data_IF_328124592688
#
_entry.id   IF_328124592688
#
_cell.length_a   1.000
_cell.length_b   1.000
_cell.length_c   1.000
_cell.angle_alpha   90.00
_cell.angle_beta   90.00
_cell.angle_gamma   90.00
#
_symmetry.space_group_name_H-M   'P 1'
#
loop_
_entity.id
_entity.type
_entity.pdbx_description
1 polymer ?
#
# COMPACT_ATOMS: atom_id res chain seq x y z
N UNK A 1 14.71 0.77 25.74
CA UNK A 1 15.91 1.46 26.16
C UNK A 1 16.67 1.59 27.35
N UNK A 2 17.81 2.25 27.27
CA UNK A 2 18.63 1.34 28.76
C UNK A 2 18.92 3.17 29.63
N UNK A 3 19.41 3.48 30.48
CA UNK A 3 19.55 4.57 31.33
C UNK A 3 20.93 4.78 31.89
N UNK A 4 21.96 5.31 31.73
CA UNK A 4 23.20 5.52 32.49
C UNK A 4 22.76 6.29 33.48
N UNK A 5 23.50 5.23 34.64
CA UNK A 5 23.54 6.09 36.34
C UNK A 5 23.86 7.35 36.48
N UNK A 6 24.59 8.41 35.40
CA UNK A 6 25.08 9.38 35.78
C UNK A 6 23.63 10.43 35.07
N UNK A 7 22.82 10.07 33.97
CA UNK A 7 21.39 10.61 33.91
C UNK A 7 20.99 10.98 35.08
N UNK A 8 20.58 9.45 36.26
CA UNK A 8 19.93 9.24 37.23
C UNK A 8 20.51 10.51 38.35
N UNK A 9 21.82 10.39 38.33
CA UNK A 9 22.55 11.82 39.08
C UNK A 9 22.36 12.84 38.52
N UNK A 10 22.38 13.05 37.49
CA UNK A 10 21.66 14.69 36.81
C UNK A 10 19.97 15.07 37.16
N UNK A 11 19.17 14.00 37.42
CA UNK A 11 18.07 13.89 37.36
C UNK A 11 18.03 14.55 38.89
N UNK A 12 18.97 13.97 40.02
CA UNK A 12 18.66 13.86 41.13
C UNK A 12 19.25 15.84 41.75
N UNK A 13 20.57 15.95 40.88
CA UNK A 13 20.53 17.58 41.23
C UNK A 13 19.55 18.89 40.54
N UNK A 14 18.55 18.48 40.15
CA UNK A 14 17.29 19.47 40.05
C UNK A 14 16.91 19.86 41.12
N UNK A 15 16.72 21.24 41.20
CA UNK A 15 16.18 21.78 42.49
C UNK A 15 14.87 21.85 42.75
N UNK A 16 14.13 22.17 41.23
CA UNK A 16 12.52 22.16 41.09
C UNK A 16 11.95 20.58 41.69
N UNK A 17 11.25 20.53 42.67
CA UNK A 17 10.98 19.21 43.18
C UNK A 17 10.18 18.50 42.00
N UNK A 18 8.75 19.28 41.73
CA UNK A 18 8.15 18.78 40.57
C UNK A 18 8.48 18.33 39.42
N UNK A 19 9.01 19.29 38.82
CA UNK A 19 10.14 18.53 37.44
C UNK A 19 11.28 17.50 38.01
N UNK A 20 11.52 16.98 39.11
CA UNK A 20 12.28 15.97 39.28
C UNK A 20 11.85 14.95 39.36
N UNK A 21 10.49 15.02 39.92
CA UNK A 21 9.77 13.75 40.70
C UNK A 21 9.05 13.30 39.17
N UNK A 22 8.35 14.06 37.96
CA UNK A 22 8.32 13.79 36.69
C UNK A 22 9.19 12.97 36.14
N UNK A 23 9.98 13.79 36.18
CA UNK A 23 11.36 13.06 34.95
C UNK A 23 11.78 11.37 35.98
N UNK A 24 11.62 11.74 37.15
CA UNK A 24 12.20 10.33 37.57
C UNK A 24 10.88 9.45 37.71
N UNK A 25 9.83 10.07 37.48
CA UNK A 25 8.59 8.81 37.18
C UNK A 25 8.51 7.91 35.64
N UNK A 26 9.42 8.76 34.60
CA UNK A 26 9.44 8.41 33.42
C UNK A 26 10.83 7.67 33.54
N UNK A 27 11.61 7.92 33.74
CA UNK A 27 13.02 7.20 34.11
C UNK A 27 13.27 5.49 35.02
N UNK A 28 12.18 5.59 35.74
CA UNK A 28 11.85 4.64 36.67
C UNK A 28 11.51 3.21 35.81
N UNK A 29 10.65 3.50 34.90
CA UNK A 29 10.58 2.52 33.88
C UNK A 29 11.54 1.63 32.86
N UNK A 30 12.79 2.51 32.69
CA UNK A 30 13.85 2.36 31.94
C UNK A 30 14.76 0.99 33.04
N UNK A 31 15.27 0.52 32.41
CA UNK A 31 16.63 -0.44 32.48
C UNK A 31 17.97 0.16 32.89
N UNK A 32 18.74 0.05 33.89
CA UNK A 32 19.64 1.10 34.24
C UNK A 32 21.20 -0.05 33.57
N UNK A 33 21.77 0.96 33.41
CA UNK A 33 22.61 -0.09 31.77
C UNK A 33 23.90 -0.40 33.58
N UNK A 34 24.33 -1.83 32.70
CA UNK A 34 25.09 -2.59 33.58
C UNK A 34 26.67 -2.83 32.82
N UNK A 35 27.29 -2.51 33.80
CA UNK A 35 28.93 -2.82 32.92
C UNK A 35 30.18 -3.40 33.95
N UNK A 36 31.13 -3.84 33.57
CA UNK A 36 31.59 -4.82 34.29
C UNK A 36 33.34 -3.61 34.61
N UNK A 37 33.81 -3.18 35.51
CA UNK A 37 35.21 -2.37 35.59
C UNK A 37 36.40 -2.38 34.91
N UNK A 38 36.79 -3.15 34.98
CA UNK A 38 37.52 -3.90 33.91
C UNK A 38 37.03 -3.23 32.43
N UNK A 39 35.89 -3.40 32.02
CA UNK A 39 35.39 -2.63 30.32
C UNK A 39 35.57 -1.11 30.58
N UNK A 40 34.60 -0.97 31.56
CA UNK A 40 34.79 0.59 31.77
C UNK A 40 35.91 1.49 31.98
N UNK A 41 37.17 0.94 32.48
CA UNK A 41 38.62 1.38 32.89
C UNK A 41 39.15 1.62 30.94
N UNK A 42 39.03 0.83 30.78
CA UNK A 42 39.44 0.14 29.48
C UNK A 42 38.83 1.19 27.86
N UNK A 43 37.56 1.42 28.26
CA UNK A 43 36.92 2.64 26.99
C UNK A 43 37.17 3.54 27.81
N UNK A 44 37.86 3.96 29.22
CA UNK A 44 37.70 5.56 29.56
C UNK A 44 39.46 5.62 28.69
N UNK A 45 39.88 4.75 29.03
CA UNK A 45 41.60 5.41 28.25
C UNK A 45 41.22 6.02 27.09
N UNK A 46 40.80 4.51 26.14
CA UNK A 46 40.42 5.34 24.37
C UNK A 46 39.60 6.10 24.30
N UNK A 47 38.39 6.69 24.76
CA UNK A 47 37.91 7.88 25.10
C UNK A 47 38.85 8.96 25.22
N UNK A 48 39.61 9.06 26.30
CA UNK A 48 40.42 10.18 26.81
C UNK A 48 41.67 10.70 25.92
N UNK A 49 41.80 9.39 25.36
CA UNK A 49 43.00 9.47 24.09
C UNK A 49 42.22 10.00 22.87
N UNK A 50 41.12 9.66 22.58
CA UNK A 50 40.85 10.43 21.48
C UNK A 50 40.02 11.60 21.52
N UNK A 51 39.88 12.11 22.68
CA UNK A 51 39.49 13.40 23.25
C UNK A 51 40.46 14.24 22.77
N UNK A 52 41.56 13.86 23.58
CA UNK A 52 42.89 14.76 23.23
C UNK A 52 43.23 15.09 22.23
N UNK A 53 43.20 14.07 21.22
CA UNK A 53 43.67 13.80 19.68
C UNK A 53 42.62 15.27 18.90
N UNK A 54 41.61 15.43 19.47
CA UNK A 54 40.27 15.91 18.63
C UNK A 54 40.46 17.17 19.68
N UNK A 55 41.43 17.56 20.64
CA UNK A 55 41.03 19.04 21.13
C UNK A 55 39.88 19.31 21.82
N UNK A 56 38.90 18.14 22.09
CA UNK A 56 37.58 18.63 22.88
C UNK A 56 37.59 18.78 24.17
N UNK A 57 36.44 19.69 24.64
CA UNK A 57 36.39 20.37 25.78
C UNK A 57 35.29 19.48 26.57
N UNK A 58 34.90 18.36 27.13
CA UNK A 58 33.73 17.69 27.23
C UNK A 58 33.64 17.71 29.24
N UNK A 59 32.69 17.82 29.68
CA UNK A 59 32.27 17.82 30.88
C UNK A 59 32.35 16.12 31.55
N UNK A 60 33.42 16.34 32.75
CA UNK A 60 33.44 15.19 33.18
C UNK A 60 32.42 13.93 33.13
N UNK A 61 30.91 14.36 33.76
CA UNK A 61 29.71 13.81 33.64
C UNK A 61 29.33 13.06 32.24
N UNK A 62 29.54 13.45 31.39
CA UNK A 62 29.19 13.27 29.80
C UNK A 62 30.53 12.34 29.54
N UNK A 63 31.61 12.42 29.57
CA UNK A 63 32.20 11.45 29.88
C UNK A 63 31.88 10.23 30.19
N UNK A 64 31.67 10.06 31.01
CA UNK A 64 30.79 9.12 32.23
C UNK A 64 29.89 8.39 31.64
N UNK A 65 28.91 9.45 31.29
CA UNK A 65 28.02 8.17 30.47
C UNK A 65 28.16 7.88 29.25
N UNK A 66 28.63 8.45 28.68
CA UNK A 66 29.76 7.55 26.84
C UNK A 66 30.22 5.86 27.38
N UNK A 67 31.37 6.06 27.94
CA UNK A 67 32.15 5.43 28.75
C UNK A 67 31.11 4.02 29.60
N UNK A 68 30.22 4.74 30.44
CA UNK A 68 28.92 3.72 30.62
C UNK A 68 28.14 2.81 29.48
N UNK A 69 28.35 3.74 28.39
CA UNK A 69 27.10 3.10 27.56
C UNK A 69 28.31 2.11 26.61
N UNK A 70 29.40 2.26 26.67
CA UNK A 70 30.21 1.57 25.69
C UNK A 70 30.46 0.38 26.50
N UNK A 71 30.89 0.89 27.61
CA UNK A 71 31.29 -0.63 28.97
C UNK A 71 30.12 -1.64 28.69
N UNK A 72 28.98 -1.45 28.29
CA UNK A 72 27.53 -2.01 28.34
C UNK A 72 27.29 -2.52 27.10
N UNK A 73 27.99 -2.66 25.93
CA UNK A 73 27.62 -3.21 25.08
C UNK A 73 26.64 -2.48 23.98
N UNK A 74 26.21 -1.10 24.08
CA UNK A 74 25.31 -0.22 23.66
C UNK A 74 25.62 0.45 22.52
N UNK A 75 25.01 -0.20 21.57
CA UNK A 75 25.92 0.57 19.74
C UNK A 75 24.93 2.21 19.15
N UNK A 76 24.06 2.40 20.20
CA UNK A 76 23.50 3.77 19.57
C UNK A 76 23.74 4.32 20.87
N UNK A 77 24.08 5.79 20.82
CA UNK A 77 24.27 6.92 21.99
C UNK A 77 23.58 8.18 21.85
N UNK A 78 22.69 8.47 22.43
CA UNK A 78 21.78 9.88 21.98
C UNK A 78 22.29 10.99 22.65
N UNK A 79 22.46 12.00 21.98
CA UNK A 79 23.91 13.30 22.15
C UNK A 79 23.05 14.33 21.95
N UNK A 80 23.22 15.38 22.07
CA UNK A 80 22.78 16.72 21.29
C UNK A 80 24.00 17.73 21.64
N UNK A 81 25.43 16.63 21.91
CA UNK A 81 26.62 17.51 21.80
C UNK A 81 27.16 17.71 20.41
N UNK A 82 27.02 18.87 19.92
CA UNK A 82 27.58 18.75 18.35
C UNK A 82 29.29 18.61 18.34
N UNK A 83 29.91 18.84 19.36
CA UNK A 83 31.56 18.40 19.16
C UNK A 83 31.60 17.05 18.83
N UNK A 84 31.15 16.20 19.78
CA UNK A 84 30.97 14.73 19.99
C UNK A 84 30.12 14.30 18.66
N UNK A 85 28.88 14.72 17.99
CA UNK A 85 28.59 14.28 16.76
C UNK A 85 29.39 14.53 15.89
N UNK A 86 30.39 15.26 15.72
CA UNK A 86 31.34 15.38 14.71
C UNK A 86 32.53 14.55 13.97
N UNK A 87 32.71 13.52 15.82
CA UNK A 87 33.42 12.43 15.69
C UNK A 87 32.96 11.05 15.17
N UNK A 88 31.45 11.09 14.82
CA UNK A 88 30.42 10.02 14.17
C UNK A 88 31.12 8.82 13.74
N UNK A 89 31.76 9.33 12.79
CA UNK A 89 32.41 8.47 11.90
C UNK A 89 33.56 7.82 12.58
N UNK A 90 34.37 8.33 13.41
CA UNK A 90 35.63 7.43 13.72
C UNK A 90 34.68 6.82 15.69
N UNK A 91 33.49 7.19 15.83
CA UNK A 91 33.09 6.67 16.81
C UNK A 91 32.38 5.26 15.70
N UNK A 92 31.98 5.38 14.97
CA UNK A 92 31.71 3.91 14.34
C UNK A 92 32.77 3.08 13.97
N UNK A 93 33.92 3.60 13.37
CA UNK A 93 34.98 2.77 13.01
C UNK A 93 35.48 1.99 14.07
N UNK A 94 35.97 2.48 15.42
CA UNK A 94 36.56 2.27 16.10
C UNK A 94 35.77 1.64 17.42
N UNK A 95 34.65 1.80 17.79
CA UNK A 95 33.54 1.12 18.74
C UNK A 95 32.52 0.75 18.06
N UNK A 96 32.50 0.54 17.20
CA UNK A 96 31.34 -0.16 16.08
C UNK A 96 30.08 0.60 16.28
N UNK A 97 30.24 1.91 17.49
CA UNK A 97 28.98 2.94 18.16
C UNK A 97 28.54 3.70 17.16
N UNK A 98 26.84 4.27 16.77
CA UNK A 98 26.58 5.00 16.37
C UNK A 98 25.83 6.35 17.49
N UNK A 99 26.66 7.47 17.20
CA UNK A 99 26.31 8.75 17.79
C UNK A 99 25.12 9.62 17.14
N UNK A 100 23.91 9.50 17.41
CA UNK A 100 22.94 10.14 16.48
C UNK A 100 22.39 11.36 17.32
N UNK A 101 21.76 12.66 17.29
CA UNK A 101 20.74 13.44 17.68
C UNK A 101 19.38 12.98 18.38
N UNK A 102 18.82 12.91 19.32
CA UNK A 102 17.50 12.80 19.91
C UNK A 102 16.69 13.52 18.83
N UNK A 103 16.55 14.33 18.13
CA UNK A 103 15.77 14.62 16.53
C UNK A 103 16.20 13.76 15.59
N UNK A 104 17.14 13.75 15.51
CA UNK A 104 17.52 12.44 14.26
C UNK A 104 16.92 11.15 14.67
N UNK A 105 17.51 10.70 15.93
CA UNK A 105 17.02 9.53 16.37
C UNK A 105 14.80 9.78 16.12
N UNK A 106 14.57 10.70 16.90
CA UNK A 106 12.55 10.31 16.93
C UNK A 106 13.00 10.21 15.36
N UNK A 107 13.89 11.06 14.08
CA UNK A 107 13.20 11.25 12.75
C UNK A 107 13.63 9.35 12.13
N UNK A 108 15.04 8.77 12.45
CA UNK A 108 15.02 7.71 12.27
C UNK A 108 14.15 6.86 12.86
N UNK A 109 13.67 6.97 13.81
CA UNK A 109 12.50 6.29 14.52
C UNK A 109 10.82 5.93 13.59
N UNK A 110 10.65 7.23 13.60
CA UNK A 110 9.49 7.52 12.71
C UNK A 110 9.45 7.19 11.73
N UNK A 111 11.11 7.36 11.02
CA UNK A 111 11.17 6.49 9.45
C UNK A 111 11.20 4.87 9.82
N UNK A 112 11.50 4.66 11.23
CA UNK A 112 11.53 2.69 10.96
C UNK A 112 10.59 2.41 11.57
N UNK A 113 9.31 2.82 12.37
CA UNK A 113 7.64 3.08 12.42
C UNK A 113 7.15 3.44 11.11
N UNK A 114 7.22 4.11 10.31
CA UNK A 114 7.23 4.28 8.62
C UNK A 114 7.74 3.12 7.78
N UNK A 115 8.92 2.61 7.88
CA UNK A 115 9.80 1.75 6.73
C UNK A 115 8.40 0.31 7.48
N UNK A 116 7.65 0.02 7.92
CA UNK A 116 6.63 -0.66 7.06
C UNK A 116 5.53 -0.31 6.47
N UNK A 117 6.00 1.23 5.93
CA UNK A 117 5.12 1.57 4.83
C UNK A 117 6.00 2.09 3.75
N UNK A 118 7.68 2.48 4.25
CA UNK A 118 8.42 3.62 3.28
C UNK A 118 9.63 2.90 2.60
N UNK A 119 9.54 1.55 2.73
CA UNK A 119 10.06 0.89 1.53
C UNK A 119 9.24 0.99 0.28
N UNK A 120 10.10 1.28 -1.07
CA UNK A 120 9.23 0.90 -2.21
C UNK A 120 8.38 -0.76 -2.05
N UNK A 121 7.47 -0.25 -1.93
CA UNK A 121 6.55 -1.47 -2.07
C UNK A 121 6.55 -1.90 -3.73
N UNK A 122 7.18 -2.79 -3.79
CA UNK A 122 6.52 -3.45 -5.30
C UNK A 122 5.35 -3.25 -5.73
N UNK A 123 4.79 -2.80 -6.51
CA UNK A 123 4.25 -2.04 -6.93
C UNK A 123 3.28 -3.94 -7.56
N UNK A 124 1.98 -4.09 -6.47
CA UNK A 124 1.53 -5.32 -6.38
C UNK A 124 2.36 -6.77 -6.38
N UNK A 125 3.78 -6.92 -5.90
CA UNK A 125 4.81 -7.62 -5.62
C UNK A 125 5.71 -7.64 -7.05
N UNK A 126 5.01 -6.93 -7.61
CA UNK A 126 6.23 -6.71 -9.22
C UNK A 126 7.12 -6.02 -8.65
N UNK A 127 8.79 -7.00 -8.95
CA UNK A 127 9.48 -6.30 -8.70
C UNK A 127 10.29 -5.07 -9.68
N UNK A 128 9.73 -5.17 -11.01
CA UNK A 128 10.47 -4.15 -11.94
C UNK A 128 9.81 -2.62 -11.77
N UNK A 129 8.68 -2.97 -10.79
CA UNK A 129 8.09 -1.86 -10.53
C UNK A 129 7.56 -1.37 -9.42
N UNK A 130 8.13 0.06 -8.99
CA UNK A 130 8.00 0.17 -7.45
C UNK A 130 7.36 1.41 -7.10
N UNK A 131 6.39 1.25 -6.37
CA UNK A 131 5.43 2.34 -5.66
C UNK A 131 6.22 3.33 -4.50
N UNK A 132 6.05 4.88 -5.08
CA UNK A 132 7.09 5.40 -3.89
C UNK A 132 6.15 6.82 -3.86
N UNK A 133 5.94 7.01 -2.40
CA UNK A 133 5.61 8.47 -2.07
C UNK A 133 6.57 9.73 -2.78
N UNK A 134 5.56 10.08 -3.37
CA UNK A 134 6.05 11.61 -3.85
C UNK A 134 6.94 12.66 -3.07
N UNK A 135 8.27 12.84 -3.00
CA UNK A 135 9.08 14.35 -2.44
C UNK A 135 8.93 15.60 -3.06
N UNK A 136 8.89 16.69 -2.76
CA UNK A 136 9.04 18.04 -3.43
C UNK A 136 9.86 17.91 -4.61
N UNK A 137 11.57 17.26 -4.47
CA UNK A 137 12.91 17.30 -5.16
C UNK A 137 12.14 16.37 -6.30
N UNK A 138 11.42 15.14 -6.17
CA UNK A 138 11.02 14.53 -7.35
C UNK A 138 10.02 15.64 -8.46
N UNK A 139 8.82 16.09 -7.59
CA UNK A 139 7.77 16.70 -8.55
C UNK A 139 8.94 17.65 -9.71
N UNK A 140 10.05 18.57 -9.16
CA UNK A 140 10.77 19.03 -10.13
C UNK A 140 11.48 18.78 -11.24
N UNK A 141 11.37 17.50 -11.00
CA UNK A 141 11.58 16.81 -12.33
C UNK A 141 10.65 15.75 -13.27
N UNK A 142 9.27 15.57 -12.87
CA UNK A 142 8.17 15.42 -13.36
C UNK A 142 7.62 16.18 -14.68
N UNK A 143 8.47 17.51 -15.37
CA UNK A 143 8.34 18.31 -15.62
C UNK A 143 7.42 17.74 -17.07
N UNK A 144 7.84 16.69 -18.06
CA UNK A 144 7.76 16.35 -18.95
C UNK A 144 6.84 14.78 -19.04
N UNK A 145 7.39 13.76 -18.41
CA UNK A 145 6.31 12.65 -18.89
C UNK A 145 5.39 12.05 -18.35
N UNK A 146 4.26 13.25 -17.43
CA UNK A 146 3.25 12.85 -16.98
C UNK A 146 2.30 13.72 -17.17
N UNK A 147 2.51 15.33 -17.51
CA UNK A 147 1.69 16.22 -17.81
C UNK A 147 1.10 16.13 -18.99
N UNK A 148 -0.62 16.23 -18.97
CA UNK A 148 -1.48 15.83 -19.74
C UNK A 148 -1.26 16.87 -21.02
N UNK A 149 -0.41 16.39 -21.84
CA UNK A 149 0.00 17.55 -22.75
C UNK A 149 -1.27 17.28 -23.81
N UNK A 150 -2.46 16.97 -24.17
CA UNK A 150 -3.47 16.40 -24.75
C UNK A 150 -4.45 17.53 -23.80
N UNK A 151 -3.98 17.80 -22.91
CA UNK A 151 -5.22 18.81 -21.93
C UNK A 151 -5.10 20.61 -22.44
N UNK A 152 -5.89 21.55 -21.84
CA UNK A 152 -5.84 22.53 -21.46
C UNK A 152 -4.99 22.92 -20.08
N UNK A 153 -4.77 21.81 -19.29
CA UNK A 153 -3.73 21.77 -18.29
C UNK A 153 -2.56 22.42 -18.45
N UNK A 154 -1.94 23.79 -17.83
CA UNK A 154 -0.96 24.20 -17.76
C UNK A 154 -0.23 23.01 -16.54
N UNK A 155 1.26 22.95 -16.96
CA UNK A 155 1.98 22.64 -16.69
C UNK A 155 2.13 23.17 -15.25
N UNK A 156 2.44 24.59 -15.29
CA UNK A 156 3.07 25.25 -14.02
C UNK A 156 1.61 24.37 -13.23
N UNK A 157 0.02 24.94 -13.49
CA UNK A 157 -1.11 24.61 -12.76
C UNK A 157 -0.61 23.25 -12.18
N UNK A 158 -0.41 22.12 -12.81
CA UNK A 158 -0.22 20.85 -12.50
C UNK A 158 0.23 20.73 -10.89
N UNK A 159 1.96 20.97 -11.54
CA UNK A 159 3.29 21.44 -10.57
C UNK A 159 2.34 21.89 -9.41
N UNK A 160 1.99 22.90 -9.19
CA UNK A 160 1.15 23.86 -8.04
C UNK A 160 0.54 22.63 -7.12
N UNK A 161 -0.21 22.47 -7.98
CA UNK A 161 -1.38 21.67 -7.61
C UNK A 161 -1.25 20.06 -6.58
N UNK A 162 0.07 19.59 -7.20
CA UNK A 162 0.64 18.73 -6.85
C UNK A 162 1.38 19.10 -5.45
N UNK A 163 2.09 20.32 -5.40
CA UNK A 163 3.15 20.13 -4.35
C UNK A 163 2.04 20.60 -3.17
N UNK A 164 0.93 21.00 -3.09
CA UNK A 164 -0.27 21.39 -2.23
C UNK A 164 -0.53 20.45 -1.45
N UNK A 165 -0.40 19.20 -2.74
CA UNK A 165 -1.11 17.85 -2.19
C UNK A 165 -0.07 17.51 -1.27
N UNK A 166 1.37 17.40 -1.43
CA UNK A 166 1.85 16.93 -0.82
C UNK A 166 2.65 18.10 0.26
N UNK A 167 2.42 18.92 0.43
CA UNK A 167 2.09 19.62 2.06
C UNK A 167 0.90 18.97 2.77
N UNK A 168 -0.19 18.69 2.24
CA UNK A 168 -1.36 17.69 3.12
C UNK A 168 -1.23 17.01 3.46
N UNK A 169 -0.22 16.48 3.60
CA UNK A 169 0.26 14.80 3.92
C UNK A 169 -0.49 14.59 5.21
N UNK A 170 -1.77 14.72 6.03
CA UNK A 170 -2.51 14.12 7.19
C UNK A 170 -3.67 13.30 6.09
N UNK A 171 -3.89 14.18 4.94
CA UNK A 171 -4.94 13.87 4.68
C UNK A 171 -4.84 13.70 3.25
N UNK A 172 -3.92 13.95 2.44
CA UNK A 172 -3.55 13.97 0.83
C UNK A 172 -2.01 12.29 1.19
N UNK A 173 -2.83 11.72 -0.11
CA UNK A 173 -1.36 10.66 -0.33
C UNK A 173 -1.01 10.75 -1.71
N UNK A 174 0.33 10.93 -2.01
CA UNK A 174 0.66 11.43 -3.26
C UNK A 174 1.48 9.81 -3.56
N UNK A 175 1.53 9.39 -4.25
CA UNK A 175 2.21 7.86 -5.10
C UNK A 175 2.71 8.01 -5.95
N UNK A 176 3.77 7.92 -6.81
CA UNK A 176 3.88 7.58 -8.11
C UNK A 176 4.88 6.25 -7.81
N UNK A 177 4.56 5.92 -9.63
CA UNK A 177 4.80 4.08 -10.09
C UNK A 177 6.01 4.40 -11.17
N UNK A 178 6.84 3.60 -10.58
CA UNK A 178 8.26 3.71 -11.48
C UNK A 178 8.35 2.53 -12.17
N UNK A 179 9.26 2.36 -13.16
CA UNK A 179 10.07 1.19 -13.61
C UNK A 179 11.06 1.07 -12.91
N UNK A 180 11.93 -0.13 -13.56
CA UNK A 180 13.45 -0.18 -13.36
C UNK A 180 14.60 0.92 -13.32
N UNK A 181 14.18 1.68 -14.56
CA UNK A 181 15.06 2.50 -14.89
C UNK A 181 14.69 3.86 -14.80
N UNK A 182 14.27 3.82 -13.08
CA UNK A 182 12.98 4.87 -12.69
C UNK A 182 12.02 6.01 -13.46
N UNK A 183 12.21 5.56 -14.51
CA UNK A 183 10.87 6.62 -15.39
C UNK A 183 9.73 5.96 -14.48
N UNK A 184 8.87 7.74 -14.85
CA UNK A 184 7.47 7.51 -14.38
C UNK A 184 6.48 6.96 -14.93
N UNK A 185 5.58 5.83 -14.32
CA UNK A 185 5.03 5.21 -15.34
C UNK A 185 3.03 5.99 -14.98
N UNK A 186 2.83 6.20 -13.61
CA UNK A 186 2.02 6.60 -13.62
C UNK A 186 1.91 7.38 -11.77
N UNK A 187 1.21 8.56 -11.83
CA UNK A 187 1.16 8.88 -10.79
C UNK A 187 -0.92 8.83 -10.15
N UNK A 188 -1.07 9.08 -8.92
CA UNK A 188 -1.77 8.92 -8.23
C UNK A 188 -2.15 9.73 -6.91
N UNK A 189 -2.99 10.22 -6.56
CA UNK A 189 -2.78 11.12 -5.44
C UNK A 189 -4.23 10.60 -4.95
N UNK A 190 -4.52 10.61 -3.45
CA UNK A 190 -5.67 10.13 -2.86
C UNK A 190 -6.26 11.17 -1.76
N UNK A 191 -7.09 11.69 -1.23
CA UNK A 191 -7.35 12.68 -0.50
C UNK A 191 -8.57 11.54 0.29
N UNK A 192 -8.05 11.61 1.71
CA UNK A 192 -9.18 10.96 2.50
C UNK A 192 -9.69 11.61 3.72
N UNK A 193 -9.57 13.07 3.38
CA UNK A 193 -10.42 13.60 4.60
C UNK A 193 -11.83 12.99 4.73
N UNK A 194 -12.69 12.79 3.94
CA UNK A 194 -14.53 12.40 4.37
C UNK A 194 -14.21 10.94 4.99
N UNK A 195 -14.62 10.82 5.50
CA UNK A 195 -14.67 8.74 6.30
C UNK A 195 -15.72 8.26 5.45
N UNK A 196 -16.85 8.24 4.60
CA UNK A 196 -17.32 7.42 3.32
C UNK A 196 -16.77 7.48 2.24
N UNK A 197 -16.07 8.27 2.15
CA UNK A 197 -15.22 8.01 0.12
C UNK A 197 -13.95 8.37 0.27
N UNK A 198 -13.80 7.73 -0.49
CA UNK A 198 -11.97 7.76 -1.06
C UNK A 198 -11.73 8.34 -1.96
N UNK A 199 -11.37 9.63 -2.17
CA UNK A 199 -11.05 10.54 -3.62
C UNK A 199 -9.76 10.64 -3.78
N UNK A 200 -10.16 10.07 -5.06
CA UNK A 200 -8.53 10.23 -6.31
C UNK A 200 -8.65 12.05 -7.18
N UNK A 201 -8.31 12.57 -6.47
CA UNK A 201 -8.00 13.96 -7.03
C UNK A 201 -7.12 14.29 -7.78
N UNK A 202 -6.11 13.45 -8.23
CA UNK A 202 -5.19 13.20 -9.24
C UNK A 202 -4.66 12.10 -10.06
N UNK A 203 -4.70 11.84 -10.94
CA UNK A 203 -4.53 10.52 -11.87
C UNK A 203 -3.47 10.99 -13.26
N UNK A 204 -2.52 10.26 -13.18
CA UNK A 204 -1.25 10.75 -14.59
C UNK A 204 -1.01 9.62 -15.23
N UNK A 205 -0.76 9.18 -15.99
CA UNK A 205 0.02 7.93 -16.66
C UNK A 205 0.96 8.71 -18.15
N UNK A 206 2.05 7.87 -18.42
CA UNK A 206 3.35 8.20 -19.26
C UNK A 206 2.60 7.76 -20.45
N UNK A 207 3.26 8.16 -21.75
CA UNK A 207 3.43 7.44 -23.01
C UNK A 207 3.88 5.44 -22.91
N UNK A 208 4.55 5.77 -21.72
CA UNK A 208 5.46 3.92 -21.44
C UNK A 208 3.85 3.11 -21.78
N UNK A 209 4.80 2.10 -22.45
CA UNK A 209 3.93 0.55 -23.22
C UNK A 209 2.98 -0.41 -21.88
N UNK A 210 3.43 -0.22 -20.82
CA UNK A 210 2.52 -0.26 -19.33
C UNK A 210 1.78 0.53 -18.81
N UNK A 211 1.79 1.72 -19.08
CA UNK A 211 0.67 3.01 -18.63
C UNK A 211 -0.42 2.22 -18.39
N UNK A 212 -1.45 2.02 -19.57
CA UNK A 212 -2.39 1.60 -19.58
C UNK A 212 -3.01 0.52 -18.64
N UNK A 213 -2.23 -0.55 -18.41
CA UNK A 213 -2.31 -1.88 -17.25
C UNK A 213 -2.30 -1.24 -16.10
N UNK A 214 -1.10 -0.57 -15.61
CA UNK A 214 -1.03 -0.13 -14.48
C UNK A 214 -1.72 1.22 -14.40
N UNK A 215 -2.56 1.84 -15.01
CA UNK A 215 -4.36 2.62 -14.83
C UNK A 215 -5.23 1.76 -14.52
N UNK A 216 -5.45 0.56 -15.02
CA UNK A 216 -6.25 -0.55 -14.51
C UNK A 216 -6.08 -0.61 -13.55
N UNK A 217 -5.14 -1.64 -13.29
CA UNK A 217 -4.83 -1.69 -11.72
C UNK A 217 -4.73 -0.84 -11.11
N UNK A 218 -4.81 0.63 -10.88
CA UNK A 218 -4.59 1.75 -10.05
C UNK A 218 -6.03 1.85 -9.82
N UNK A 219 -6.96 2.08 -11.07
CA UNK A 219 -8.45 2.33 -10.60
C UNK A 219 -9.11 0.83 -9.92
N UNK A 220 -8.49 -0.23 -10.04
CA UNK A 220 -9.28 -1.37 -9.24
C UNK A 220 -8.76 -1.31 -7.83
N UNK A 221 -7.67 -1.10 -7.94
CA UNK A 221 -6.72 -1.14 -6.61
C UNK A 221 -7.31 -0.23 -5.10
N UNK A 222 -7.84 1.43 -5.94
CA UNK A 222 -8.19 2.08 -5.42
C UNK A 222 -9.57 1.75 -4.52
N UNK A 223 -10.79 1.00 -5.84
CA UNK A 223 -11.66 0.68 -5.52
C UNK A 223 -11.88 -0.29 -4.45
N UNK A 224 -10.64 -1.14 -4.31
CA UNK A 224 -10.81 -2.50 -3.56
C UNK A 224 -10.17 -1.74 -1.79
N UNK A 225 -8.84 -0.80 -2.11
CA UNK A 225 -8.82 0.44 -1.05
C UNK A 225 -9.52 0.81 -0.41
N UNK A 226 -10.62 1.73 -1.17
CA UNK A 226 -11.97 2.59 -0.36
C UNK A 226 -12.70 1.26 0.36
N UNK A 227 -12.53 0.52 -0.12
CA UNK A 227 -13.89 -0.77 0.29
C UNK A 227 -13.15 -1.57 1.54
N UNK A 228 -11.60 -1.59 1.65
CA UNK A 228 -11.04 -2.21 2.87
C UNK A 228 -11.02 -1.26 3.60
N UNK A 229 -10.65 -0.21 3.78
CA UNK A 229 -11.15 1.03 4.51
C UNK A 229 -12.41 1.36 4.93
N UNK A 230 -13.41 0.85 4.85
CA UNK A 230 -15.00 0.43 4.94
C UNK A 230 -15.64 1.66 4.33
N UNK A 231 -15.18 2.76 3.36
CA UNK A 231 -15.45 3.71 2.92
C UNK A 231 -16.75 2.99 1.74
N UNK A 232 -17.67 3.97 1.57
CA UNK A 232 -18.70 3.25 0.50
C UNK A 232 -18.45 4.07 -1.00
N UNK A 233 -17.99 4.96 -1.08
CA UNK A 233 -17.78 5.58 -2.43
C UNK A 233 -15.94 5.54 -2.94
N UNK A 234 -15.83 5.69 -4.05
CA UNK A 234 -14.26 5.64 -4.15
C UNK A 234 -15.22 6.87 -6.02
N UNK A 235 -14.06 8.11 -5.47
CA UNK A 235 -15.00 9.36 -6.42
C UNK A 235 -13.47 10.02 -7.04
N UNK A 236 -14.07 10.57 -8.65
CA UNK A 236 -12.25 10.82 -9.06
C UNK A 236 -12.97 12.20 -9.52
N UNK A 237 -11.98 13.25 -9.01
CA UNK A 237 -12.57 14.61 -8.64
C UNK A 237 -11.73 15.66 -9.81
N UNK A 238 -10.68 14.79 -10.54
CA UNK A 238 -9.70 15.28 -11.44
C UNK A 238 -10.00 15.46 -12.45
N UNK A 239 -9.82 17.59 -12.50
CA UNK A 239 -10.55 17.78 -13.93
C UNK A 239 -10.09 17.29 -15.41
N UNK A 240 -8.68 16.86 -15.82
CA UNK A 240 -7.86 16.66 -16.12
C UNK A 240 -7.37 15.26 -16.71
N UNK A 241 -8.42 14.43 -16.69
CA UNK A 241 -8.20 13.30 -16.77
C UNK A 241 -7.93 13.01 -18.28
N UNK A 242 -6.84 12.31 -18.86
CA UNK A 242 -6.25 11.47 -19.93
C UNK A 242 -7.47 10.84 -20.13
N UNK A 243 -7.75 10.56 -21.82
CA UNK A 243 -8.45 9.95 -22.57
C UNK A 243 -8.37 8.36 -22.10
N UNK A 244 -7.48 8.33 -22.32
CA UNK A 244 -6.81 6.36 -21.85
C UNK A 244 -7.31 6.18 -20.40
N UNK A 245 -7.59 7.21 -19.34
CA UNK A 245 -8.17 6.68 -18.14
C UNK A 245 -9.92 6.92 -18.31
N UNK A 246 -10.51 7.92 -18.81
CA UNK A 246 -12.21 7.98 -18.96
C UNK A 246 -12.05 6.56 -19.74
N UNK A 247 -11.66 5.59 -20.94
CA UNK A 247 -12.06 5.00 -21.18
C UNK A 247 -11.96 3.71 -20.02
N UNK A 248 -11.28 3.73 -19.22
CA UNK A 248 -11.05 2.68 -18.11
C UNK A 248 -12.04 2.57 -17.01
N UNK A 249 -11.96 4.13 -16.92
CA UNK A 249 -13.15 4.30 -16.18
C UNK A 249 -14.64 4.10 -16.36
N UNK A 250 -14.90 4.03 -17.32
CA UNK A 250 -16.31 3.52 -18.00
C UNK A 250 -16.18 2.08 -18.25
N UNK A 251 -15.14 1.17 -18.27
CA UNK A 251 -14.97 -0.25 -17.87
C UNK A 251 -15.56 -0.23 -16.78
N UNK A 252 -15.18 0.13 -15.30
CA UNK A 252 -15.42 0.29 -14.39
C UNK A 252 -16.77 0.54 -13.93
N UNK A 253 -17.37 0.87 -14.54
CA UNK A 253 -18.79 1.13 -14.27
C UNK A 253 -18.67 2.55 -13.22
N UNK A 254 -17.81 3.62 -13.45
CA UNK A 254 -18.04 4.63 -12.28
C UNK A 254 -19.48 5.14 -12.79
N UNK A 255 -20.07 5.63 -12.07
CA UNK A 255 -21.63 6.81 -12.12
C UNK A 255 -21.04 7.68 -12.33
N UNK A 256 -21.29 8.66 -13.70
CA UNK A 256 -21.53 10.02 -13.60
C UNK A 256 -22.43 10.67 -13.53
N UNK A 257 -21.87 11.90 -12.64
CA UNK A 257 -23.00 13.11 -11.82
C UNK A 257 -22.34 14.20 -11.25
N UNK A 258 -23.06 15.26 -12.27
CA UNK A 258 -23.08 16.53 -11.98
C UNK A 258 -21.19 16.80 -12.61
N UNK A 259 -20.90 15.78 -13.50
CA UNK A 259 -19.14 16.09 -13.59
C UNK A 259 -18.33 16.06 -12.80
N UNK A 260 -18.91 15.30 -11.39
CA UNK A 260 -18.02 13.82 -11.00
C UNK A 260 -18.38 12.51 -10.92
N UNK A 261 -17.06 11.40 -11.20
CA UNK A 261 -16.98 10.66 -11.03
C UNK A 261 -17.29 9.69 -9.99
N UNK A 262 -18.19 8.78 -9.77
CA UNK A 262 -18.61 8.07 -9.11
C UNK A 262 -18.63 6.26 -8.70
N UNK A 263 -17.81 5.78 -7.67
CA UNK A 263 -17.96 4.42 -7.69
C UNK A 263 -18.66 3.87 -6.75
N UNK A 264 -19.32 2.83 -6.25
CA UNK A 264 -20.10 2.75 -5.58
C UNK A 264 -19.15 1.47 -4.99
N UNK A 265 -18.84 1.21 -4.49
CA UNK A 265 -17.76 -0.13 -3.50
C UNK A 265 -18.83 -0.74 -1.97
N UNK A 266 -18.99 -1.66 -1.89
CA UNK A 266 -20.14 -2.25 -1.04
C UNK A 266 -19.55 -3.37 -0.64
N UNK A 267 -18.27 -3.05 0.84
CA UNK A 267 -17.77 -4.16 1.24
C UNK A 267 -18.34 -5.06 2.29
N UNK A 268 -19.27 -5.99 1.57
CA UNK A 268 -19.90 -6.55 2.30
C UNK A 268 -20.95 -8.34 1.48
N UNK A 269 -21.20 -9.27 2.43
CA UNK A 269 -22.14 -10.71 1.38
C UNK A 269 -23.02 -10.77 2.39
N UNK A 270 -24.43 -10.43 1.74
CA UNK A 270 -25.89 -10.31 2.39
C UNK A 270 -26.54 -11.31 1.39
N UNK A 271 -27.98 -10.31 1.73
CA UNK A 271 -29.48 -11.01 0.85
C UNK A 271 -29.36 -9.49 0.04
N UNK A 272 -30.67 -9.98 -0.79
CA UNK A 272 -30.62 -9.31 -1.62
C UNK A 272 -31.80 -8.17 -0.82
N UNK A 273 -32.74 -8.24 0.10
CA UNK A 273 -33.30 -7.54 0.49
C UNK A 273 -32.67 -6.89 1.84
N UNK A 274 -31.56 -7.37 2.28
CA UNK A 274 -30.59 -6.53 3.84
C UNK A 274 -29.63 -5.62 2.73
N UNK A 275 -29.49 -6.12 1.08
CA UNK A 275 -28.65 -4.85 0.28
C UNK A 275 -29.75 -3.69 -0.06
N UNK A 276 -30.59 -3.87 -0.08
CA UNK A 276 -31.83 -3.10 -0.87
C UNK A 276 -31.91 -2.09 0.68
N UNK A 277 -32.09 -2.33 1.87
CA UNK A 277 -32.40 -2.29 3.15
C UNK A 277 -31.03 -1.25 3.68
N UNK A 278 -29.92 -1.53 3.05
CA UNK A 278 -28.67 -0.80 3.12
C UNK A 278 -28.31 0.21 1.88
N UNK A 279 -28.56 0.28 1.37
CA UNK A 279 -28.71 1.49 0.15
C UNK A 279 -29.96 2.21 0.21
N UNK A 280 -30.62 2.20 0.88
CA UNK A 280 -32.04 3.46 1.34
C UNK A 280 -31.68 3.91 2.53
N UNK A 281 -30.82 3.62 3.72
CA UNK A 281 -29.48 3.89 4.37
C UNK A 281 -28.76 5.03 3.74
N UNK A 282 -28.09 4.26 2.67
CA UNK A 282 -27.25 5.05 2.42
C UNK A 282 -27.44 6.61 1.05
N UNK A 283 -28.60 5.84 0.81
CA UNK A 283 -29.28 7.37 0.46
C UNK A 283 -29.87 8.43 0.98
N UNK A 284 -29.58 8.37 2.14
CA UNK A 284 -30.02 9.75 2.93
C UNK A 284 -28.28 10.18 3.14
N UNK A 285 -27.47 9.25 3.07
CA UNK A 285 -26.17 10.56 3.18
C UNK A 285 -25.03 10.44 2.54
N UNK A 286 -25.35 10.03 0.83
CA UNK A 286 -25.00 10.37 -0.20
C UNK A 286 -26.34 10.70 -1.38
N UNK A 287 -26.65 12.13 -1.08
CA UNK A 287 -27.76 12.55 -1.87
C UNK A 287 -27.42 12.48 -3.56
N UNK A 288 -26.10 12.69 -3.85
CA UNK A 288 -25.95 12.88 -5.37
C UNK A 288 -26.24 11.42 -5.98
N UNK A 289 -26.36 10.69 -5.28
CA UNK A 289 -26.60 9.19 -6.06
C UNK A 289 -28.04 8.46 -5.67
N UNK A 290 -28.39 9.23 -5.32
CA UNK A 290 -30.54 8.84 -4.62
C UNK A 290 -30.89 8.07 -5.72
N UNK A 291 -30.36 8.66 -6.96
CA UNK A 291 -31.46 8.33 -7.89
C UNK A 291 -30.65 6.29 -8.26
N UNK A 292 -29.42 6.33 -8.37
CA UNK A 292 -29.25 4.66 -8.19
C UNK A 292 -28.85 4.27 -7.00
N UNK A 293 -29.27 4.67 -6.24
CA UNK A 293 -29.39 3.78 -4.66
C UNK A 293 -30.69 3.13 -5.10
N UNK A 294 -32.27 4.34 -5.32
CA UNK A 294 -33.41 3.91 -5.59
C UNK A 294 -33.23 2.54 -6.41
N UNK A 295 -32.90 2.64 -7.68
CA UNK A 295 -33.04 1.76 -9.05
C UNK A 295 -32.38 0.31 -8.56
N UNK A 296 -31.27 0.33 -7.78
CA UNK A 296 -30.90 -0.73 -7.64
C UNK A 296 -30.96 -1.46 -6.34
N UNK A 297 -31.94 -0.88 -5.03
CA UNK A 297 -32.85 -0.95 -4.05
C UNK A 297 -34.19 -1.70 -4.71
N UNK A 298 -35.07 -1.08 -5.82
CA UNK A 298 -36.00 -1.22 -6.81
C UNK A 298 -35.90 -2.98 -7.45
N UNK A 299 -34.23 -2.94 -8.06
CA UNK A 299 -34.30 -4.28 -8.60
C UNK A 299 -34.27 -5.08 -7.28
N UNK A 300 -33.05 -5.13 -6.62
CA UNK A 300 -33.18 -5.99 -5.72
C UNK A 300 -34.35 -6.40 -5.19
N UNK A 301 -35.82 -5.83 -4.76
CA UNK A 301 -36.69 -6.17 -4.60
C UNK A 301 -37.88 -6.73 -5.60
N UNK A 302 -37.23 -7.26 -6.57
CA UNK A 302 -38.05 -7.57 -7.60
C UNK A 302 -37.08 -9.66 -7.47
N UNK A 303 -38.99 -10.43 -7.15
CA UNK A 303 -38.18 -11.79 -7.48
C UNK A 303 -38.15 -12.26 -8.39
N UNK A 304 -38.08 -11.83 -9.54
CA UNK A 304 -37.91 -12.32 -11.04
C UNK A 304 -36.61 -12.00 -11.89
N UNK A 305 -35.92 -11.86 -10.82
CA UNK A 305 -34.45 -11.07 -11.54
C UNK A 305 -33.43 -12.62 -11.88
N UNK A 306 -33.05 -12.46 -13.35
CA UNK A 306 -31.92 -13.28 -13.28
C UNK A 306 -30.57 -13.81 -13.01
N UNK A 307 -29.76 -14.41 -13.14
CA UNK A 307 -28.36 -14.62 -12.30
C UNK A 307 -27.44 -13.59 -13.25
N UNK A 308 -27.44 -13.18 -14.43
CA UNK A 308 -26.82 -12.53 -14.87
C UNK A 308 -27.25 -10.56 -14.47
N UNK A 309 -28.22 -10.24 -14.04
CA UNK A 309 -28.19 -8.71 -13.70
C UNK A 309 -28.42 -8.77 -12.43
N UNK A 310 -28.06 -9.92 -11.47
CA UNK A 310 -27.37 -9.95 -9.87
C UNK A 310 -26.07 -9.50 -10.24
N UNK A 311 -25.03 -10.31 -11.25
CA UNK A 311 -23.42 -10.38 -11.40
C UNK A 311 -23.38 -9.24 -12.35
N UNK A 312 -24.59 -8.02 -12.50
CA UNK A 312 -24.45 -7.03 -13.06
C UNK A 312 -24.58 -6.16 -11.89
N UNK A 313 -25.40 -6.44 -10.92
CA UNK A 313 -25.49 -5.65 -10.00
C UNK A 313 -24.33 -5.45 -8.60
N UNK A 314 -23.59 -6.62 -8.41
CA UNK A 314 -22.18 -7.21 -7.97
C UNK A 314 -21.15 -6.52 -8.76
N UNK A 315 -21.13 -6.20 -10.07
CA UNK A 315 -20.05 -5.63 -10.99
C UNK A 315 -20.42 -3.75 -10.04
N UNK A 316 -21.53 -3.12 -10.79
CA UNK A 316 -21.80 -2.38 -9.95
C UNK A 316 -20.87 -1.80 -8.65
N UNK A 317 -21.68 -2.72 -7.55
CA UNK A 317 -21.27 -2.40 -6.53
C UNK A 317 -19.93 -3.18 -5.49
N UNK A 318 -19.15 -3.50 -6.19
CA UNK A 318 -17.83 -4.41 -6.20
C UNK A 318 -17.39 -4.03 -5.11
N UNK A 319 -16.88 -4.56 -3.78
CA UNK A 319 -16.88 -6.05 -4.03
C UNK A 319 -17.81 -6.79 -3.65
N UNK A 320 -19.12 -6.54 -3.17
CA UNK A 320 -20.60 -6.80 -2.92
C UNK A 320 -20.57 -8.66 -3.86
N UNK A 321 -21.30 -9.16 -2.67
CA UNK A 321 -21.53 -10.06 -2.74
C UNK A 321 -23.21 -10.75 -2.53
N UNK A 322 -23.81 -11.16 -3.49
CA UNK A 322 -25.10 -11.57 -3.33
C UNK A 322 -25.55 -13.41 -3.36
N UNK A 323 -26.00 -13.26 -1.74
CA UNK A 323 -26.09 -14.69 -1.57
C UNK A 323 -27.64 -15.96 -1.64
N UNK A 324 -28.18 -14.92 -1.70
CA UNK A 324 -29.80 -15.93 -1.76
C UNK A 324 -30.37 -15.46 -3.15
N UNK A 325 -29.60 -15.57 -4.56
CA UNK A 325 -29.84 -16.27 -5.40
C UNK A 325 -28.77 -17.33 -5.79
N UNK A 326 -29.65 -18.05 -6.71
CA UNK A 326 -28.74 -19.52 -8.11
C UNK A 326 -27.84 -19.03 -8.20
N UNK A 327 -26.67 -18.20 -7.89
CA UNK A 327 -25.55 -17.73 -9.35
C UNK A 327 -24.74 -19.30 -8.82
N UNK A 328 -24.13 -20.24 -9.99
CA UNK A 328 -23.48 -20.65 -9.84
C UNK A 328 -21.92 -20.56 -9.28
N UNK A 329 -20.95 -21.36 -8.68
CA UNK A 329 -20.01 -21.06 -8.22
C UNK A 329 -19.42 -22.46 -8.28
N UNK A 330 -18.09 -22.01 -9.12
CA UNK A 330 -17.21 -22.88 -9.53
C UNK A 330 -15.71 -22.78 -8.94
N UNK A 331 -15.39 -23.95 -8.26
CA UNK A 331 -14.62 -24.29 -7.74
C UNK A 331 -13.18 -24.47 -8.76
N UNK A 332 -12.57 -23.45 -8.90
CA UNK A 332 -11.00 -24.09 -9.70
C UNK A 332 -10.05 -23.95 -9.25
N UNK A 333 -8.89 -25.51 -9.19
CA UNK A 333 -7.69 -25.84 -8.48
C UNK A 333 -6.88 -24.73 -9.36
N UNK A 334 -6.35 -24.54 -8.35
CA UNK A 334 -5.01 -23.57 -9.50
C UNK A 334 -3.90 -24.22 -8.42
N UNK A 335 -2.49 -24.19 -9.05
CA UNK A 335 -1.20 -24.68 -8.21
C UNK A 335 -0.42 -22.96 -7.62
N UNK A 336 0.27 -23.11 -6.60
CA UNK A 336 0.39 -21.73 -6.07
C UNK A 336 1.61 -20.73 -6.99
N UNK A 337 2.16 -21.33 -7.69
CA UNK A 337 3.36 -20.80 -8.69
C UNK A 337 1.92 -19.89 -9.71
N UNK A 338 1.42 -20.62 -10.35
CA UNK A 338 0.62 -19.63 -10.89
C UNK A 338 -0.50 -18.34 -10.12
N UNK A 339 -0.85 -19.24 -9.58
CA UNK A 339 -1.48 -18.15 -8.52
C UNK A 339 -0.66 -16.91 -8.23
N UNK A 340 0.26 -17.11 -7.75
CA UNK A 340 1.75 -16.04 -7.40
C UNK A 340 1.84 -15.26 -8.40
N UNK A 341 1.50 -15.82 -9.81
CA UNK A 341 2.21 -14.80 -11.12
C UNK A 341 0.54 -14.26 -11.57
N UNK A 342 -0.39 -14.05 -11.59
CA UNK A 342 -1.98 -14.10 -11.42
C UNK A 342 -2.76 -13.01 -10.35
N UNK A 343 -2.58 -13.11 -9.76
CA UNK A 343 -3.64 -12.59 -8.51
C UNK A 343 -3.18 -12.18 -7.27
N UNK A 344 -2.45 -13.62 -6.87
CA UNK A 344 -1.81 -13.72 -5.48
C UNK A 344 -0.42 -12.75 -4.74
N UNK A 345 -0.88 -11.42 -4.80
CA UNK A 345 0.42 -11.03 -4.09
C UNK A 345 1.29 -11.69 -3.21
N UNK A 346 0.38 -12.14 -2.12
CA UNK A 346 1.04 -12.51 -1.01
C UNK A 346 2.24 -14.11 -1.05
N UNK A 347 1.20 -14.70 -2.14
CA UNK A 347 2.49 -15.74 -2.93
C UNK A 347 3.32 -15.52 -3.36
N UNK A 348 3.53 -14.19 -4.35
CA UNK A 348 4.51 -13.80 -5.11
C UNK A 348 5.48 -12.81 -4.54
N UNK A 349 5.44 -12.74 -3.40
CA UNK A 349 6.27 -11.94 -2.29
C UNK A 349 7.29 -13.11 -1.25
N UNK A 350 6.50 -14.17 -1.58
CA UNK A 350 7.15 -15.71 -0.78
C UNK A 350 8.59 -15.86 -1.66
N UNK A 351 8.70 -15.44 -2.84
CA UNK A 351 9.46 -15.83 -4.43
C UNK A 351 10.46 -14.36 -4.25
N UNK A 352 12.13 -14.95 -4.85
CA UNK A 352 12.64 -14.19 -4.65
C UNK A 352 12.75 -12.77 -5.81
N UNK A 353 12.06 -13.27 -7.07
CA UNK A 353 11.42 -12.69 -7.89
C UNK A 353 10.21 -11.65 -7.99
N UNK A 354 9.61 -12.38 -7.09
CA UNK A 354 8.11 -11.35 -7.20
C UNK A 354 7.31 -11.89 -8.43
N UNK A 355 6.66 -11.39 -9.46
CA UNK A 355 5.77 -11.97 -10.04
C UNK A 355 6.37 -12.00 -11.51
N UNK A 356 6.47 -13.56 -12.28
CA UNK A 356 7.62 -13.48 -12.86
C UNK A 356 6.75 -12.98 -14.58
N UNK A 357 5.53 -12.74 -14.70
CA UNK A 357 4.80 -11.68 -15.76
C UNK A 357 4.18 -10.73 -15.19
N UNK A 358 4.63 -9.28 -15.26
CA UNK A 358 4.00 -8.38 -15.03
C UNK A 358 2.56 -8.03 -15.90
N UNK A 359 2.60 -8.33 -17.34
CA UNK A 359 1.47 -8.30 -18.04
C UNK A 359 0.44 -9.16 -17.15
N UNK A 360 0.18 -10.30 -16.43
CA UNK A 360 -0.35 -10.86 -16.00
C UNK A 360 -1.09 -10.76 -14.61
N UNK A 361 0.05 -10.21 -14.09
CA UNK A 361 -0.17 -9.53 -12.75
C UNK A 361 -0.82 -8.55 -12.90
N UNK A 362 -0.77 -7.76 -13.41
CA UNK A 362 -1.92 -6.49 -13.85
C UNK A 362 -2.99 -6.40 -14.55
N UNK A 363 -3.04 -7.35 -15.11
CA UNK A 363 -4.30 -7.93 -15.48
C UNK A 363 -5.77 -8.32 -15.20
N UNK A 364 -6.75 -7.64 -15.60
CA UNK A 364 -7.61 -7.96 -14.27
C UNK A 364 -8.93 -8.85 -15.25
N UNK A 365 -8.33 -9.07 -16.71
CA UNK A 365 -8.87 -10.53 -17.21
C UNK A 365 -7.66 -11.56 -17.47
N UNK A 366 -8.52 -12.48 -17.41
CA UNK A 366 -7.66 -13.87 -17.52
C UNK A 366 -8.49 -14.92 -18.48
N UNK A 367 -8.28 -16.12 -19.14
CA UNK A 367 -8.51 -17.13 -19.50
C UNK A 367 -8.34 -18.48 -19.05
N UNK A 368 -9.26 -18.82 -19.16
CA UNK A 368 -8.47 -20.09 -18.11
C UNK A 368 -9.01 -21.35 -19.49
N UNK A 369 -8.17 -22.30 -19.62
CA UNK A 369 -8.11 -23.46 -20.80
C UNK A 369 -8.62 -24.41 -19.97
N UNK A 370 -9.76 -25.03 -20.11
CA UNK A 370 -10.19 -26.33 -19.96
C UNK A 370 -10.26 -27.63 -20.53
N UNK A 371 -9.50 -29.03 -20.02
CA UNK A 371 -9.60 -30.16 -20.94
C UNK A 371 -11.16 -30.52 -21.17
N UNK A 372 -11.27 -31.16 -22.31
CA UNK A 372 -12.75 -32.03 -22.51
C UNK A 372 -13.21 -32.85 -21.23
N UNK A 373 -12.36 -33.42 -20.22
CA UNK A 373 -12.52 -34.47 -19.17
C UNK A 373 -13.39 -33.60 -18.25
N UNK A 374 -12.68 -31.92 -18.46
CA UNK A 374 -13.62 -31.30 -17.26
C UNK A 374 -14.78 -31.20 -17.05
N UNK A 375 -15.39 -30.86 -15.90
CA UNK A 375 -17.13 -30.63 -14.93
C UNK A 375 -17.76 -30.02 -16.79
N UNK A 376 -19.10 -31.18 -17.29
CA UNK A 376 -19.37 -30.36 -17.79
C UNK A 376 -20.26 -29.17 -17.71
N UNK A 377 -20.30 -28.63 -16.35
CA UNK A 377 -21.56 -27.98 -15.87
C UNK A 377 -20.60 -26.05 -16.24
N UNK A 378 -19.32 -26.19 -16.47
CA UNK A 378 -18.85 -25.25 -17.12
C UNK A 378 -18.83 -25.17 -18.35
N UNK A 379 -19.99 -24.77 -18.87
CA UNK A 379 -20.28 -24.64 -20.40
C UNK A 379 -20.77 -23.31 -21.06
N UNK A 380 -20.88 -23.21 -22.76
CA UNK A 380 -21.70 -21.81 -23.38
C UNK A 380 -22.66 -21.56 -22.42
N UNK A 381 -22.92 -20.54 -22.32
CA UNK A 381 -23.81 -19.74 -22.03
C UNK A 381 -24.33 -19.36 -20.18
N UNK A 382 -23.10 -19.97 -19.79
CA UNK A 382 -23.25 -20.09 -18.61
C UNK A 382 -22.31 -18.99 -17.64
N UNK A 383 -23.15 -17.92 -16.54
CA UNK A 383 -22.65 -16.97 -16.22
C UNK A 383 -22.64 -17.55 -14.87
N UNK A 384 -21.29 -16.95 -13.69
CA UNK A 384 -21.49 -17.35 -12.18
C UNK A 384 -20.04 -16.85 -11.80
N UNK A 385 -19.62 -17.17 -10.62
CA UNK A 385 -18.54 -17.04 -10.16
C UNK A 385 -17.24 -18.41 -9.98
N UNK A 386 -15.78 -17.94 -10.43
CA UNK A 386 -14.78 -18.30 -10.09
C UNK A 386 -14.29 -18.21 -8.78
N UNK A 387 -14.45 -19.51 -8.21
CA UNK A 387 -13.35 -19.49 -6.64
C UNK A 387 -12.30 -20.36 -6.77
N UNK A 388 -11.29 -19.25 -6.83
CA UNK A 388 -9.47 -19.71 -6.87
C UNK A 388 -9.19 -20.93 -5.95
N UNK A 389 -9.02 -22.15 -5.90
CA UNK A 389 -8.36 -22.52 -5.13
C UNK A 389 -7.42 -22.49 -4.75
N UNK A 390 -6.05 -22.25 -4.25
CA UNK A 390 -5.16 -22.66 -4.62
C UNK A 390 -4.26 -24.15 -3.74
N UNK A 391 -4.04 -24.66 -4.62
CA UNK A 391 -3.79 -26.11 -3.87
C UNK A 391 -2.57 -26.54 -3.91
N UNK A 392 -2.28 -27.16 -2.39
CA UNK A 392 -1.28 -27.61 -1.77
C UNK A 392 -0.14 -27.84 -3.06
N UNK A 393 -0.40 -28.46 -3.95
CA UNK A 393 0.55 -29.12 -5.39
C UNK A 393 1.53 -30.04 -4.30
N UNK A 394 2.67 -30.34 -5.88
CA UNK A 394 3.76 -30.86 -5.28
C UNK A 394 4.80 -29.94 -4.09
N UNK A 395 4.18 -28.51 -4.23
CA UNK A 395 5.52 -27.73 -3.75
C UNK A 395 5.35 -27.23 -2.91
N UNK A 396 4.09 -27.83 -1.86
CA UNK A 396 4.04 -27.79 -0.54
C UNK A 396 4.96 -27.09 0.12
N UNK A 397 6.11 -27.43 0.16
CA UNK A 397 7.13 -26.88 1.09
C UNK A 397 8.06 -25.42 0.62
N UNK A 398 7.34 -24.63 -0.61
CA UNK A 398 8.23 -23.77 -0.82
C UNK A 398 6.79 -22.27 -1.14
N UNK A 399 5.80 -22.72 -0.47
CA UNK A 399 4.85 -21.49 0.01
C UNK A 399 4.05 -21.82 0.83
N UNK A 400 3.71 -21.19 1.79
CA UNK A 400 2.96 -21.51 2.85
C UNK A 400 1.65 -21.19 2.69
N UNK A 401 0.63 -21.02 3.15
CA UNK A 401 -0.84 -20.60 3.35
C UNK A 401 -1.44 -20.74 1.98
N UNK A 402 -1.48 -22.13 1.59
CA UNK A 402 -1.88 -22.72 0.60
C UNK A 402 -3.02 -23.69 0.95
N UNK A 403 -3.99 -24.09 0.13
CA UNK A 403 -4.64 -25.14 0.44
C UNK A 403 -6.54 -24.71 0.79
N UNK A 404 -6.48 -23.40 0.51
CA UNK A 404 -8.06 -22.53 0.47
C UNK A 404 -8.04 -21.57 -0.66
N UNK A 405 -9.16 -21.01 -0.95
CA UNK A 405 -10.23 -20.14 -1.83
C UNK A 405 -9.23 -18.98 -1.34
N UNK A 406 -8.62 -18.39 -2.40
CA UNK A 406 -7.54 -17.15 -2.28
C UNK A 406 -8.28 -16.08 -2.90
N UNK A 407 -9.01 -16.04 -4.67
CA UNK A 407 -9.19 -15.14 -4.86
C UNK A 407 -10.58 -15.64 -5.61
N UNK A 408 -11.39 -14.50 -5.67
CA UNK A 408 -12.99 -14.93 -6.60
C UNK A 408 -13.33 -13.82 -8.07
N UNK A 409 -13.19 -14.46 -8.73
CA UNK A 409 -13.91 -14.00 -10.29
C UNK A 409 -15.15 -14.23 -11.00
N UNK A 410 -15.24 -12.94 -11.24
CA UNK A 410 -16.57 -13.03 -12.27
C UNK A 410 -16.26 -14.38 -13.69
N UNK A 411 -17.22 -15.17 -13.99
CA UNK A 411 -17.23 -15.68 -14.93
C UNK A 411 -18.04 -15.06 -16.21
N UNK A 412 -16.69 -14.06 -17.49
CA UNK A 412 -17.48 -12.95 -18.08
C UNK A 412 -17.86 -14.07 -19.31
N UNK A 413 -17.06 -15.31 -19.66
CA UNK A 413 -17.78 -15.75 -21.12
C UNK A 413 -17.21 -17.65 -21.07
N UNK A 414 -17.98 -18.35 -21.63
CA UNK A 414 -17.29 -19.33 -21.91
C UNK A 414 -17.46 -19.76 -23.34
N UNK A 415 -16.29 -20.58 -24.10
CA UNK A 415 -16.34 -20.56 -25.28
C UNK A 415 -15.34 -21.76 -25.61
N UNK A 416 -16.42 -22.29 -27.19
CA UNK A 416 -15.92 -23.84 -27.50
C UNK A 416 -14.93 -23.48 -28.55
N UNK A 417 -13.81 -23.40 -29.17
CA UNK A 417 -12.92 -23.62 -30.67
C UNK A 417 -11.97 -24.29 -30.05
N UNK A 418 -11.11 -24.77 -31.56
CA UNK A 418 -9.93 -24.89 -31.82
C UNK A 418 -8.83 -24.50 -31.43
N UNK A 419 -7.57 -24.98 -30.51
CA UNK A 419 -6.66 -24.47 -29.66
C UNK A 419 -6.14 -23.14 -30.47
N UNK A 420 -5.89 -23.50 -31.44
CA UNK A 420 -5.25 -21.99 -32.69
C UNK A 420 -5.75 -21.43 -32.37
N UNK A 421 -7.35 -21.26 -32.80
CA UNK A 421 -8.20 -19.89 -32.61
C UNK A 421 -8.38 -19.02 -31.43
N UNK A 422 -8.91 -19.94 -30.65
CA UNK A 422 -8.50 -19.71 -28.88
C UNK A 422 -7.47 -18.87 -28.47
N UNK A 423 -5.41 -19.28 -28.98
CA UNK A 423 -5.25 -18.95 -28.46
C UNK A 423 -4.86 -17.36 -29.61
N UNK A 424 -5.34 -17.93 -30.63
CA UNK A 424 -5.24 -16.43 -31.77
C UNK A 424 -6.23 -15.36 -30.86
N UNK A 425 -6.80 -15.59 -30.25
CA UNK A 425 -7.71 -14.52 -30.23
C UNK A 425 -7.83 -13.75 -28.80
N UNK A 426 -7.57 -15.05 -27.52
CA UNK A 426 -6.96 -14.39 -26.30
C UNK A 426 -5.69 -14.18 -26.14
N UNK A 427 -4.71 -14.42 -27.03
CA UNK A 427 -3.22 -14.24 -26.88
C UNK A 427 -2.84 -12.64 -26.36
N UNK A 428 -3.48 -12.04 -26.36
CA UNK A 428 -3.11 -10.89 -25.99
C UNK A 428 -3.70 -10.46 -24.37
N UNK A 429 -4.88 -11.46 -23.92
CA UNK A 429 -5.29 -11.89 -22.24
C UNK A 429 -4.49 -12.84 -21.73
N UNK A 430 -4.03 -12.79 -20.67
CA UNK A 430 -3.40 -13.68 -19.48
C UNK A 430 -4.26 -15.27 -20.00
N UNK A 431 -3.46 -16.25 -19.80
CA UNK A 431 -3.84 -17.47 -19.69
C UNK A 431 -3.41 -18.36 -18.73
N UNK A 432 -4.35 -19.27 -18.27
CA UNK A 432 -4.09 -20.67 -17.17
C UNK A 432 -4.16 -21.94 -18.35
#
# INVERSE_FOLDING_TARGET
>A
MWVSKEILNKINQINDYQKRQSIRNIFSQLSCINYTDQQYQRFLISIKSLIQENNLLIDESYLRHIVQSLASGINIILTNNVDILKLSDQFYEEFKVILISPNDFIKRFDDIEQQKNYHSRFFTGIHSLKQLPINLEEVNKLRHDLVNSCSEEEQQYFLENLRNFIFKKDTHECLIIKDEDNEAIALIVYNRSKKDQLEITMIRISEHYLAETVARHLLFTSISLSAQEGRQLTKITDKYLQYEIINIIQEDYFIETNNELSKLNLYLIDTKKNIADKLNKLEKKIPELTFFFQRFSENLRKNNLNAENILLIERYLFPLKIIDHDIKNFIIPIEPKWAADLFDQKLAEQTLFGFSQIKLALNREAVYYKSKRSPKQLALGISGRILWYVSSGSNRKKFCHVGRIRACSRLDEVIIDTPKELHRKYRHLGYL
#
